data_IF_182174477156
#
_entry.id   IF_182174477156
#
_cell.length_a   1.000
_cell.length_b   1.000
_cell.length_c   1.000
_cell.angle_alpha   90.00
_cell.angle_beta   90.00
_cell.angle_gamma   90.00
#
_symmetry.space_group_name_H-M   'P 1'
#
loop_
_entity.id
_entity.type
_entity.pdbx_description
1 polymer ?
#
# COMPACT_ATOMS: atom_id res chain seq x y z
N UNK A 1 17.78 13.66 -36.61
CA UNK A 1 19.17 12.96 -35.46
C UNK A 1 17.41 12.98 -34.11
N UNK A 2 16.91 13.50 -33.51
CA UNK A 2 16.02 13.15 -32.72
C UNK A 2 15.66 12.64 -32.74
N UNK A 3 14.82 12.13 -33.69
CA UNK A 3 13.52 10.98 -34.46
C UNK A 3 14.22 9.69 -34.64
N UNK A 4 15.82 9.55 -34.93
CA UNK A 4 16.32 8.32 -34.85
C UNK A 4 16.78 7.96 -33.78
N UNK A 5 16.46 8.52 -32.73
CA UNK A 5 17.05 8.61 -31.45
C UNK A 5 15.96 7.77 -30.46
N UNK A 6 14.47 8.34 -30.81
CA UNK A 6 13.58 7.90 -30.29
C UNK A 6 13.13 7.17 -30.46
N UNK A 7 12.87 6.17 -31.86
CA UNK A 7 12.87 5.39 -32.59
C UNK A 7 14.09 4.00 -32.02
N UNK A 8 15.20 4.23 -31.71
CA UNK A 8 16.12 3.65 -31.26
C UNK A 8 15.78 3.04 -29.94
N UNK A 9 15.10 4.36 -29.57
CA UNK A 9 15.27 3.89 -27.87
C UNK A 9 14.57 2.34 -27.31
N UNK A 10 14.32 1.72 -26.58
CA UNK A 10 14.09 0.53 -26.23
C UNK A 10 12.54 0.60 -25.54
N UNK A 11 11.37 1.11 -26.52
CA UNK A 11 10.14 0.56 -26.11
C UNK A 11 9.44 -0.97 -25.84
N UNK A 12 10.26 -1.04 -24.67
CA UNK A 12 10.23 -2.31 -23.91
C UNK A 12 8.97 -2.84 -23.21
N UNK A 13 8.32 -3.32 -23.84
CA UNK A 13 7.32 -4.58 -23.29
C UNK A 13 7.06 -5.62 -24.52
N UNK A 14 8.23 -5.58 -25.57
CA UNK A 14 8.05 -6.26 -26.86
C UNK A 14 9.36 -7.02 -26.98
N UNK A 15 10.50 -6.65 -26.76
CA UNK A 15 11.70 -7.93 -27.03
C UNK A 15 12.10 -8.14 -25.72
N UNK A 16 11.53 -8.85 -25.26
CA UNK A 16 11.62 -10.08 -23.90
C UNK A 16 12.21 -11.40 -24.91
N UNK A 17 12.44 -11.22 -25.95
CA UNK A 17 13.25 -12.38 -26.50
C UNK A 17 14.27 -12.00 -27.21
N UNK A 18 14.98 -11.95 -26.08
CA UNK A 18 16.78 -12.21 -27.13
C UNK A 18 17.76 -12.23 -26.38
N UNK A 19 18.31 -13.54 -25.94
CA UNK A 19 19.59 -13.30 -25.29
C UNK A 19 20.07 -12.18 -25.57
N UNK A 20 20.75 -11.45 -25.82
CA UNK A 20 22.09 -10.64 -25.57
C UNK A 20 22.18 -9.69 -25.03
N UNK A 21 23.49 -10.04 -24.50
CA UNK A 21 24.27 -9.38 -23.55
C UNK A 21 24.47 -8.08 -23.59
N UNK A 22 23.81 -6.95 -23.18
CA UNK A 22 24.48 -5.65 -23.04
C UNK A 22 23.22 -4.51 -23.43
N UNK A 23 21.97 -4.30 -23.19
CA UNK A 23 21.01 -3.68 -23.48
C UNK A 23 20.44 -3.19 -21.75
N UNK A 24 21.42 -2.77 -21.61
CA UNK A 24 20.63 -1.97 -20.12
C UNK A 24 19.68 -0.66 -20.61
N UNK A 25 18.29 -1.22 -19.69
CA UNK A 25 16.88 -0.23 -20.02
C UNK A 25 17.74 1.07 -19.61
N UNK A 26 17.07 2.28 -20.35
CA UNK A 26 17.90 3.46 -20.10
C UNK A 26 17.74 4.25 -18.84
N UNK A 27 18.15 4.81 -18.13
CA UNK A 27 18.03 4.74 -16.48
C UNK A 27 16.88 6.28 -16.85
N UNK A 28 16.47 6.11 -15.72
CA UNK A 28 15.15 7.28 -15.44
C UNK A 28 15.70 8.77 -15.75
N UNK A 29 17.07 8.83 -15.22
CA UNK A 29 17.30 10.48 -15.71
C UNK A 29 17.84 10.91 -16.78
N UNK A 30 17.84 9.57 -18.11
CA UNK A 30 17.66 9.66 -19.78
C UNK A 30 16.74 10.19 -19.85
N UNK A 31 15.52 9.83 -19.62
CA UNK A 31 14.22 10.03 -19.97
C UNK A 31 13.68 11.18 -19.88
N UNK A 32 13.82 11.83 -18.76
CA UNK A 32 14.21 13.36 -18.24
C UNK A 32 14.53 14.02 -18.96
N UNK A 33 15.91 13.78 -19.84
CA UNK A 33 16.38 14.55 -20.43
C UNK A 33 16.00 14.40 -21.58
N UNK A 34 16.08 13.63 -22.17
CA UNK A 34 15.40 13.41 -23.63
C UNK A 34 14.10 14.48 -23.38
N UNK A 35 12.88 14.51 -22.84
CA UNK A 35 11.73 15.64 -22.59
C UNK A 35 12.74 16.34 -22.73
N UNK A 36 13.72 17.32 -21.95
CA UNK A 36 13.77 18.29 -22.09
C UNK A 36 14.55 18.93 -23.29
N UNK A 37 15.47 17.81 -23.92
CA UNK A 37 15.81 18.19 -25.34
C UNK A 37 14.91 18.56 -26.27
N UNK A 38 13.57 17.42 -26.56
CA UNK A 38 12.34 17.50 -27.42
C UNK A 38 11.63 18.88 -27.37
N UNK A 39 11.85 19.25 -25.78
CA UNK A 39 10.94 20.73 -25.54
C UNK A 39 11.93 21.45 -26.20
N UNK A 40 13.67 21.98 -25.95
CA UNK A 40 14.41 22.54 -26.26
C UNK A 40 14.23 22.53 -28.44
N UNK A 41 14.02 21.49 -28.93
CA UNK A 41 13.82 21.57 -30.10
C UNK A 41 12.36 21.90 -30.40
N UNK A 42 10.98 22.34 -29.71
CA UNK A 42 9.74 22.47 -30.11
C UNK A 42 9.08 21.22 -30.73
N UNK A 43 9.50 20.14 -30.31
CA UNK A 43 9.16 18.89 -31.30
C UNK A 43 8.26 18.28 -31.19
N UNK A 44 7.05 19.18 -31.02
CA UNK A 44 5.49 18.20 -30.41
C UNK A 44 5.38 16.74 -30.69
N UNK A 45 5.31 16.77 -31.83
CA UNK A 45 4.97 15.24 -32.11
C UNK A 45 5.87 14.67 -31.46
N UNK A 46 6.78 14.40 -31.79
CA UNK A 46 8.10 13.61 -31.11
C UNK A 46 7.98 13.59 -29.76
N UNK A 47 7.91 14.92 -29.09
CA UNK A 47 7.54 14.42 -27.68
C UNK A 47 6.24 13.45 -27.04
N UNK A 48 4.95 14.14 -27.83
CA UNK A 48 3.67 13.40 -27.55
C UNK A 48 4.45 11.31 -27.69
N UNK A 49 4.86 10.94 -28.92
CA UNK A 49 5.27 9.94 -29.32
C UNK A 49 5.96 9.37 -28.08
N UNK A 50 7.22 10.29 -27.63
CA UNK A 50 8.18 9.44 -26.69
C UNK A 50 7.45 9.21 -25.22
N UNK A 51 6.56 10.17 -25.01
CA UNK A 51 6.14 10.26 -23.84
C UNK A 51 4.93 9.03 -23.57
N UNK A 52 4.27 8.71 -24.32
CA UNK A 52 3.69 7.45 -25.28
C UNK A 52 3.95 6.22 -25.10
N UNK A 53 5.04 6.16 -25.74
CA UNK A 53 5.63 5.04 -26.22
C UNK A 53 6.44 4.31 -25.59
N UNK A 54 7.42 5.11 -24.45
CA UNK A 54 9.01 5.50 -24.02
C UNK A 54 8.59 5.10 -22.27
N UNK A 55 8.14 6.88 -21.97
CA UNK A 55 7.54 7.24 -20.74
C UNK A 55 7.20 6.35 -19.75
N UNK A 56 5.52 5.99 -20.69
CA UNK A 56 4.33 5.61 -19.98
C UNK A 56 4.67 4.00 -19.07
N UNK A 57 5.57 3.59 -20.21
CA UNK A 57 5.71 1.91 -20.03
C UNK A 57 6.38 1.86 -18.72
N UNK A 58 7.56 2.48 -18.39
CA UNK A 58 8.53 2.94 -17.26
C UNK A 58 8.13 3.79 -16.31
N UNK A 59 7.18 4.71 -16.80
CA UNK A 59 6.86 5.74 -15.63
C UNK A 59 7.36 5.15 -14.29
N UNK A 60 8.37 6.38 -13.47
CA UNK A 60 8.43 6.41 -12.24
C UNK A 60 8.16 7.58 -11.27
N UNK A 61 8.11 8.76 -12.04
CA UNK A 61 7.64 9.74 -11.45
C UNK A 61 9.01 11.09 -11.79
N UNK A 62 10.18 9.88 -11.81
CA UNK A 62 11.57 10.86 -12.48
C UNK A 62 11.45 12.22 -13.30
N UNK A 63 10.08 12.13 -14.19
CA UNK A 63 9.92 12.81 -15.24
C UNK A 63 9.09 14.01 -14.83
N UNK A 64 8.13 14.21 -13.79
CA UNK A 64 7.37 14.87 -13.79
C UNK A 64 7.60 16.43 -13.62
N UNK A 65 8.95 16.90 -13.49
CA UNK A 65 9.82 18.24 -13.47
C UNK A 65 9.73 18.16 -15.24
N UNK A 66 10.33 17.35 -15.77
CA UNK A 66 10.28 17.34 -17.56
C UNK A 66 9.24 17.49 -18.37
N UNK A 67 8.05 16.54 -17.45
CA UNK A 67 6.48 16.68 -18.14
C UNK A 67 6.28 18.14 -17.96
N UNK A 68 5.86 18.72 -16.83
CA UNK A 68 5.36 19.73 -16.67
C UNK A 68 6.15 20.97 -17.81
N UNK A 69 7.56 20.60 -17.75
CA UNK A 69 8.20 21.51 -18.51
C UNK A 69 8.00 21.46 -20.26
N UNK A 70 7.14 20.79 -20.49
CA UNK A 70 7.08 19.99 -21.62
C UNK A 70 5.42 20.62 -22.23
N UNK A 71 4.40 20.96 -21.29
CA UNK A 71 3.50 21.87 -21.68
C UNK A 71 3.42 22.70 -22.52
N UNK A 72 4.53 23.94 -22.27
CA UNK A 72 4.73 24.77 -23.09
C UNK A 72 4.93 24.48 -24.99
N UNK A 73 5.14 23.21 -25.17
CA UNK A 73 5.32 23.34 -26.26
C UNK A 73 4.05 22.61 -26.79
N UNK A 74 3.65 21.69 -26.34
CA UNK A 74 2.48 20.60 -26.46
C UNK A 74 1.12 21.67 -26.71
N UNK A 75 1.41 22.32 -25.64
CA UNK A 75 -0.09 23.32 -25.31
C UNK A 75 -1.06 22.39 -24.50
N UNK A 76 -2.03 23.07 -23.76
CA UNK A 76 -2.37 22.24 -22.65
C UNK A 76 -3.49 21.12 -22.88
N UNK A 77 -3.89 21.18 -24.02
CA UNK A 77 -5.19 20.04 -24.47
C UNK A 77 -4.22 19.08 -25.11
N UNK A 78 -3.39 19.21 -25.60
CA UNK A 78 -2.61 18.14 -26.32
C UNK A 78 -1.43 17.43 -24.72
N UNK A 79 -1.41 18.09 -23.92
CA UNK A 79 -0.38 17.92 -22.79
C UNK A 79 -1.38 17.33 -21.46
N UNK A 80 -2.60 17.92 -21.78
CA UNK A 80 -3.47 16.92 -20.67
C UNK A 80 -3.84 15.42 -21.26
N UNK A 81 -3.96 15.43 -22.41
CA UNK A 81 -4.65 14.19 -23.13
C UNK A 81 -3.06 12.93 -23.03
N UNK A 82 -2.21 13.79 -23.25
CA UNK A 82 -1.00 12.69 -23.33
C UNK A 82 -0.80 12.17 -21.64
N UNK A 83 -0.85 13.45 -20.92
CA UNK A 83 -0.80 12.82 -19.51
C UNK A 83 -1.74 11.97 -18.51
N UNK A 84 -3.46 12.56 -19.13
CA UNK A 84 -4.10 11.51 -18.45
C UNK A 84 -4.01 10.82 -18.84
N UNK A 85 -3.93 9.74 -20.29
CA UNK A 85 -3.46 8.43 -20.75
C UNK A 85 -2.21 7.53 -19.80
N UNK A 86 -1.16 8.91 -19.75
CA UNK A 86 0.02 8.19 -18.79
C UNK A 86 -0.60 8.07 -17.13
N UNK A 87 -1.40 8.71 -17.01
CA UNK A 87 -1.73 8.32 -15.21
C UNK A 87 -2.92 7.67 -15.32
N UNK A 88 -3.62 7.50 -16.34
CA UNK A 88 -4.41 6.25 -16.22
C UNK A 88 -4.09 4.89 -16.50
N UNK A 89 -2.75 4.81 -17.17
CA UNK A 89 -2.25 3.72 -17.39
C UNK A 89 -0.93 3.44 -16.22
N UNK A 90 -0.88 4.26 -15.14
CA UNK A 90 0.28 3.93 -14.46
C UNK A 90 -0.22 4.12 -12.72
N UNK A 91 -1.35 4.78 -12.50
CA UNK A 91 -1.98 5.07 -11.61
C UNK A 91 -2.39 3.49 -10.41
N UNK A 92 -2.40 2.64 -11.22
CA UNK A 92 -2.45 1.12 -10.63
C UNK A 92 -1.14 0.80 -9.56
N UNK A 93 -0.04 0.79 -10.35
CA UNK A 93 1.43 0.73 -9.95
C UNK A 93 2.00 1.17 -9.68
N UNK A 94 2.13 2.72 -10.22
CA UNK A 94 2.59 3.97 -9.35
C UNK A 94 1.89 5.01 -8.96
N UNK A 95 0.62 5.05 -7.89
CA UNK A 95 -0.23 6.08 -7.16
C UNK A 95 0.64 6.98 -6.77
N UNK A 96 1.87 7.27 -6.21
CA UNK A 96 2.62 8.41 -5.81
C UNK A 96 3.27 9.34 -6.82
N UNK A 97 3.62 8.69 -7.66
CA UNK A 97 4.16 9.13 -8.65
C UNK A 97 3.52 10.06 -9.64
N UNK A 98 2.40 9.46 -9.96
CA UNK A 98 0.97 10.00 -10.96
C UNK A 98 0.52 11.25 -9.53
N UNK A 99 -0.11 10.91 -8.24
CA UNK A 99 -0.76 11.76 -7.49
C UNK A 99 0.73 13.49 -7.20
N UNK A 100 1.74 12.73 -7.35
CA UNK A 100 3.17 13.73 -7.64
C UNK A 100 2.84 14.67 -8.78
N UNK A 101 2.33 13.97 -9.77
CA UNK A 101 2.43 14.55 -11.13
C UNK A 101 1.23 15.41 -11.36
N UNK A 102 -0.13 14.73 -10.69
CA UNK A 102 -1.07 16.02 -10.17
C UNK A 102 -0.99 17.24 -9.57
N UNK A 103 -0.03 17.04 -8.15
CA UNK A 103 -0.18 18.34 -7.63
C UNK A 103 1.13 18.83 -8.30
N UNK A 104 2.17 18.45 -8.93
CA UNK A 104 3.08 19.71 -9.77
C UNK A 104 2.22 20.33 -10.96
N UNK A 105 0.81 19.70 -11.25
CA UNK A 105 0.54 20.45 -12.58
C UNK A 105 -0.64 21.66 -11.75
N UNK A 106 -0.20 21.98 -10.54
CA UNK A 106 -1.17 23.43 -9.90
C UNK A 106 -0.33 24.11 -9.92
N UNK A 107 0.67 23.94 -10.00
CA UNK A 107 1.81 24.95 -10.08
C UNK A 107 1.60 26.00 -11.88
N UNK A 108 0.89 25.36 -12.41
CA UNK A 108 0.29 26.11 -13.60
C UNK A 108 -1.14 25.80 -13.92
N UNK A 109 -1.98 26.14 -13.32
CA UNK A 109 -3.36 25.42 -13.98
C UNK A 109 -3.73 25.42 -14.82
N UNK A 110 -4.30 25.00 -15.92
CA UNK A 110 -5.01 24.61 -16.62
C UNK A 110 -6.19 24.32 -16.55
N UNK A 111 -7.47 24.14 -17.19
CA UNK A 111 -8.99 23.85 -17.32
C UNK A 111 -8.77 22.44 -18.22
N UNK A 112 -8.31 22.52 -19.16
CA UNK A 112 -7.88 21.09 -19.67
C UNK A 112 -7.15 19.69 -18.73
N UNK A 113 -6.60 20.26 -17.74
CA UNK A 113 -5.66 19.36 -16.67
C UNK A 113 -6.92 18.56 -15.76
N UNK A 114 -8.08 18.94 -15.85
CA UNK A 114 -9.42 18.46 -15.13
C UNK A 114 -9.17 16.82 -15.28
N UNK A 115 -8.91 16.47 -16.99
CA UNK A 115 -8.81 15.06 -17.78
C UNK A 115 -8.01 14.20 -16.81
N UNK A 116 -6.68 15.14 -16.40
CA UNK A 116 -5.63 13.83 -15.43
C UNK A 116 -5.94 14.05 -14.25
N UNK A 117 -6.94 14.98 -13.78
CA UNK A 117 -7.61 14.31 -12.22
C UNK A 117 -8.66 13.59 -12.24
N UNK A 118 -9.52 13.69 -13.31
CA UNK A 118 -10.31 12.39 -13.49
C UNK A 118 -9.79 10.90 -13.69
N UNK A 119 -8.90 11.06 -14.49
CA UNK A 119 -8.12 10.27 -14.63
C UNK A 119 -7.20 9.54 -13.28
N UNK A 120 -6.69 10.52 -12.80
CA UNK A 120 -6.20 9.84 -11.49
C UNK A 120 -7.30 9.23 -10.19
N UNK A 121 -8.28 9.71 -10.38
CA UNK A 121 -9.60 9.16 -9.59
C UNK A 121 -10.13 8.09 -9.93
N UNK A 122 -10.19 7.62 -11.74
CA UNK A 122 -10.36 6.64 -12.12
C UNK A 122 -9.87 5.55 -11.85
N UNK A 123 -8.36 5.75 -11.55
CA UNK A 123 -6.96 4.77 -11.60
C UNK A 123 -6.97 4.10 -10.42
N UNK A 124 -8.03 4.96 -9.26
CA UNK A 124 -7.99 4.18 -7.70
C UNK A 124 -8.73 2.80 -7.79
N UNK A 125 -9.44 2.54 -8.47
CA UNK A 125 -9.60 1.17 -8.67
C UNK A 125 -9.24 0.40 -8.44
N UNK A 126 -8.41 0.05 -9.41
CA UNK A 126 -7.28 -0.92 -10.40
C UNK A 126 -6.09 -1.06 -9.21
N UNK A 127 -5.90 -0.07 -7.96
CA UNK A 127 -4.88 -0.36 -7.40
C UNK A 127 -5.21 -0.97 -6.23
N UNK A 128 -3.83 -2.08 -6.01
CA UNK A 128 -4.01 -3.36 -5.42
C UNK A 128 -4.93 -4.45 -6.08
N UNK A 129 -5.10 -4.39 -6.96
CA UNK A 129 -5.87 -5.44 -8.10
C UNK A 129 -4.29 -6.35 -8.38
N UNK A 130 -3.97 -7.65 -7.20
CA UNK A 130 -3.30 -8.21 -8.41
C UNK A 130 -4.04 -9.24 -9.55
N UNK A 131 -3.67 -9.08 -10.84
CA UNK A 131 -4.30 -9.83 -11.90
C UNK A 131 -3.75 -11.06 -11.43
N UNK A 132 -5.12 -11.97 -10.89
CA UNK A 132 -4.78 -13.41 -10.38
C UNK A 132 -4.72 -14.59 -11.97
N UNK A 133 -4.31 -14.02 -12.75
CA UNK A 133 -4.42 -14.50 -14.54
C UNK A 133 -3.25 -14.47 -15.33
N UNK A 134 -2.39 -13.61 -14.58
CA UNK A 134 -1.30 -13.38 -15.67
C UNK A 134 -0.07 -13.63 -15.17
N UNK A 135 0.13 -14.97 -15.66
CA UNK A 135 1.33 -15.76 -16.10
C UNK A 135 2.50 -16.28 -14.68
N UNK A 136 2.51 -17.49 -14.38
CA UNK A 136 3.16 -18.36 -13.64
C UNK A 136 4.52 -17.69 -13.67
N UNK A 137 5.34 -17.09 -14.85
CA UNK A 137 6.11 -16.89 -15.69
C UNK A 137 6.94 -15.79 -15.26
N UNK A 138 5.92 -15.10 -15.35
CA UNK A 138 6.32 -13.02 -14.77
C UNK A 138 6.81 -13.57 -13.53
N UNK A 139 6.34 -14.28 -12.49
CA UNK A 139 6.48 -14.04 -10.98
C UNK A 139 8.06 -14.26 -10.75
N UNK A 140 8.91 -14.61 -11.42
CA UNK A 140 10.31 -14.84 -11.13
C UNK A 140 11.04 -13.60 -11.51
N UNK A 141 10.86 -12.20 -12.88
CA UNK A 141 11.18 -10.84 -12.73
C UNK A 141 10.45 -10.23 -11.76
N UNK A 142 9.53 -10.04 -11.56
CA UNK A 142 8.67 -9.16 -10.45
C UNK A 142 9.05 -9.40 -9.16
N UNK A 143 9.61 -11.15 -8.82
CA UNK A 143 10.15 -11.34 -7.66
C UNK A 143 11.79 -10.49 -7.74
N UNK A 144 12.30 -9.89 -9.04
CA UNK A 144 13.60 -9.10 -8.69
C UNK A 144 12.96 -7.80 -8.81
N UNK A 145 11.85 -7.11 -9.07
CA UNK A 145 11.60 -5.79 -8.65
C UNK A 145 11.65 -5.79 -7.17
N UNK A 146 12.49 -4.88 -6.83
CA UNK A 146 12.35 -4.85 -5.28
C UNK A 146 11.70 -3.48 -4.77
N UNK A 147 11.00 -3.23 -5.61
CA UNK A 147 10.34 -1.88 -5.42
C UNK A 147 8.64 -1.68 -5.43
N UNK A 148 7.98 -2.88 -4.96
CA UNK A 148 6.78 -2.54 -4.21
C UNK A 148 7.02 -1.89 -3.13
N UNK A 149 7.67 -0.58 -2.63
CA UNK A 149 7.21 0.07 -2.28
C UNK A 149 5.93 0.71 -1.41
N UNK A 150 5.91 -0.02 0.01
CA UNK A 150 4.34 0.40 0.39
C UNK A 150 3.73 1.85 0.14
N UNK A 151 2.62 1.98 -0.33
CA UNK A 151 1.97 2.97 -0.66
C UNK A 151 2.47 3.82 0.78
N UNK A 152 2.67 5.15 0.38
CA UNK A 152 2.76 6.32 1.46
C UNK A 152 2.08 7.30 1.60
N UNK A 153 1.59 8.06 2.71
CA UNK A 153 0.50 8.81 3.16
C UNK A 153 0.44 10.14 2.24
N UNK A 154 1.52 10.49 1.83
CA UNK A 154 1.94 11.74 0.92
C UNK A 154 1.35 11.63 -0.28
N UNK A 155 0.88 9.95 -1.22
CA UNK A 155 -0.10 9.82 -1.90
C UNK A 155 -1.38 10.39 -1.53
N UNK A 156 -1.95 10.23 -0.76
CA UNK A 156 -3.04 9.97 -0.57
C UNK A 156 -3.18 12.14 -0.26
N UNK A 157 -2.23 12.80 0.42
CA UNK A 157 -2.08 14.35 0.66
C UNK A 157 -2.13 14.78 -0.48
N UNK A 158 -1.11 14.33 -1.73
CA UNK A 158 -0.73 15.18 -2.84
C UNK A 158 -1.88 14.73 -4.02
N UNK A 159 -2.57 14.07 -3.90
CA UNK A 159 -3.68 13.36 -4.64
C UNK A 159 -4.96 14.46 -4.09
N UNK A 160 -5.45 14.53 -2.79
CA UNK A 160 -6.15 15.35 -2.76
C UNK A 160 -5.76 17.17 -3.03
N UNK A 161 -4.62 17.67 -2.67
CA UNK A 161 -4.10 18.59 -2.72
C UNK A 161 -4.24 19.26 -4.06
N UNK A 162 -3.92 18.42 -4.91
CA UNK A 162 -3.99 18.36 -6.55
C UNK A 162 -5.29 18.74 -6.90
N UNK A 163 -6.03 17.73 -6.49
CA UNK A 163 -7.43 17.81 -6.74
C UNK A 163 -8.70 18.89 -6.68
N UNK A 164 -8.29 19.98 -5.38
CA UNK A 164 -8.30 20.91 -4.68
C UNK A 164 -8.52 22.03 -5.90
N UNK A 165 -7.76 21.85 -6.30
CA UNK A 165 -6.71 23.00 -7.13
C UNK A 165 -7.96 22.91 -8.46
N UNK A 166 -8.61 21.81 -9.00
CA UNK A 166 -9.44 21.69 -10.30
C UNK A 166 -11.16 22.52 -9.57
N UNK A 167 -10.95 22.90 -8.53
CA UNK A 167 -12.73 23.31 -8.34
C UNK A 167 -13.44 22.71 -8.02
N UNK A 168 -13.32 21.40 -8.11
CA UNK A 168 -14.44 20.51 -8.88
C UNK A 168 -14.90 19.58 -7.31
N UNK A 169 -16.04 19.61 -6.11
CA UNK A 169 -16.02 18.35 -5.53
C UNK A 169 -16.25 17.52 -5.36
N UNK A 170 -17.23 17.50 -6.76
CA UNK A 170 -17.29 15.82 -6.91
C UNK A 170 -16.01 14.56 -7.09
N UNK A 171 -15.15 15.41 -7.58
CA UNK A 171 -13.46 14.63 -7.64
C UNK A 171 -13.12 14.17 -6.23
N UNK A 172 -12.76 15.67 -5.02
CA UNK A 172 -12.54 14.84 -4.04
C UNK A 172 -13.74 13.89 -3.30
N UNK A 173 -14.96 14.56 -3.61
CA UNK A 173 -15.62 13.55 -2.77
C UNK A 173 -16.16 11.85 -3.47
N UNK A 174 -15.87 11.51 -5.32
CA UNK A 174 -15.46 10.31 -5.46
C UNK A 174 -14.08 9.71 -5.15
N UNK A 175 -12.49 10.41 -4.84
CA UNK A 175 -11.51 9.68 -4.27
C UNK A 175 -12.17 9.60 -3.17
N UNK A 176 -12.47 10.45 -2.41
CA UNK A 176 -12.68 9.93 -0.57
C UNK A 176 -13.63 8.68 -0.48
N UNK A 177 -14.69 8.64 -1.11
CA UNK A 177 -15.55 7.01 -1.34
C UNK A 177 -14.69 6.13 -1.81
N UNK A 178 -13.96 6.07 -3.02
CA UNK A 178 -13.12 5.26 -3.27
C UNK A 178 -11.88 4.68 -2.39
N UNK A 179 -11.01 5.42 -1.58
CA UNK A 179 -10.35 5.34 -0.48
C UNK A 179 -10.87 4.46 0.68
N UNK A 180 -12.17 5.34 1.02
CA UNK A 180 -12.97 4.47 2.15
C UNK A 180 -13.61 3.13 2.22
N UNK A 181 -13.76 2.92 1.02
CA UNK A 181 -14.57 2.07 0.08
C UNK A 181 -13.58 0.06 0.44
N UNK A 182 -12.26 0.69 0.71
CA UNK A 182 -11.44 -0.57 0.66
C UNK A 182 -9.78 -0.43 1.45
N UNK A 183 -10.49 -0.34 3.18
CA UNK A 183 -9.66 -0.33 3.81
C UNK A 183 -8.32 -1.71 3.62
N UNK A 184 -8.69 -2.42 3.16
CA UNK A 184 -7.46 -3.22 2.79
C UNK A 184 -6.57 -2.90 1.98
N UNK A 185 -6.84 -2.16 1.03
CA UNK A 185 -5.75 -1.38 0.67
C UNK A 185 -5.04 -0.09 0.87
N UNK A 186 -6.63 0.77 1.48
CA UNK A 186 -5.95 2.05 1.54
C UNK A 186 -6.32 1.97 3.46
N UNK A 187 -5.30 1.40 3.99
CA UNK A 187 -5.10 0.69 5.87
C UNK A 187 -5.30 2.06 6.26
N UNK A 188 -6.34 2.66 7.36
CA UNK A 188 -6.50 3.47 8.29
C UNK A 188 -5.68 4.19 8.89
N UNK A 189 -5.05 3.29 9.70
CA UNK A 189 -3.41 3.09 10.61
C UNK A 189 -2.59 3.99 9.86
N UNK A 190 -1.95 3.42 8.58
CA UNK A 190 -0.71 3.81 8.01
C UNK A 190 -1.01 4.39 7.00
N UNK A 191 -2.04 4.95 5.98
CA UNK A 191 -2.48 5.23 4.86
C UNK A 191 -3.06 6.83 5.54
N UNK A 192 -4.30 6.30 5.82
CA UNK A 192 -5.61 7.87 5.96
C UNK A 192 -5.38 8.54 7.14
N UNK A 193 -5.06 8.19 8.28
CA UNK A 193 -5.01 8.81 9.39
C UNK A 193 -3.66 10.10 9.22
N UNK A 194 -2.62 9.27 8.52
CA UNK A 194 -1.97 10.15 8.90
C UNK A 194 -1.56 11.03 7.16
N UNK A 195 -2.44 10.89 6.62
CA UNK A 195 -2.61 11.74 5.37
C UNK A 195 -3.27 12.67 5.46
N UNK A 196 -4.61 12.70 6.46
CA UNK A 196 -5.65 13.84 6.82
C UNK A 196 -4.91 14.74 7.68
N UNK A 197 -3.79 13.86 9.02
CA UNK A 197 -3.04 14.71 9.67
C UNK A 197 -2.28 15.84 8.97
N UNK A 198 -1.65 15.39 7.50
CA UNK A 198 -0.48 16.20 6.82
C UNK A 198 -1.38 17.22 6.09
N UNK A 199 -2.91 17.09 5.53
CA UNK A 199 -3.65 17.58 4.60
C UNK A 199 -4.39 18.95 5.93
N UNK A 200 -4.61 18.75 6.94
CA UNK A 200 -4.69 19.24 7.94
C UNK A 200 -3.80 20.44 8.53
N UNK A 201 -2.32 19.70 8.56
CA UNK A 201 -0.79 20.80 8.97
C UNK A 201 -0.46 21.64 8.06
N UNK A 202 -1.21 21.12 6.33
CA UNK A 202 -0.58 22.03 5.63
C UNK A 202 -1.97 23.48 5.63
N UNK A 203 -3.05 23.61 6.15
CA UNK A 203 -3.68 24.16 6.15
C UNK A 203 -4.38 25.15 7.51
N UNK A 204 -3.33 25.88 8.42
CA UNK A 204 -2.67 26.75 8.81
C UNK A 204 -3.11 28.31 9.02
N UNK A 205 -4.02 29.02 9.08
CA UNK A 205 -5.19 28.51 9.96
C UNK A 205 -6.01 27.95 9.25
N UNK A 206 -7.15 27.20 9.88
CA UNK A 206 -7.86 26.07 9.57
C UNK A 206 -9.39 26.98 9.20
N UNK A 207 -9.76 26.89 7.73
CA UNK A 207 -10.45 27.48 7.43
C UNK A 207 -11.75 27.42 7.87
N UNK A 208 -12.93 27.88 8.22
CA UNK A 208 -14.31 28.15 8.73
C UNK A 208 -15.40 26.50 8.54
N UNK A 209 -14.43 26.21 7.88
CA UNK A 209 -16.00 24.83 6.77
C UNK A 209 -14.29 23.57 6.57
N UNK A 210 -14.77 22.35 7.54
CA UNK A 210 -14.09 21.49 7.41
C UNK A 210 -14.25 20.58 5.86
N UNK A 211 -13.99 20.36 5.00
CA UNK A 211 -13.15 19.98 3.15
C UNK A 211 -14.65 18.81 3.57
N UNK A 212 -15.70 18.52 2.71
CA UNK A 212 -16.41 16.92 3.19
C UNK A 212 -16.15 16.03 2.65
N UNK A 213 -14.64 16.11 1.86
CA UNK A 213 -14.90 14.76 1.40
C UNK A 213 -13.59 14.29 2.53
N UNK A 214 -12.27 15.56 3.07
CA UNK A 214 -12.09 14.88 4.22
C UNK A 214 -12.80 14.78 5.52
N UNK A 215 -13.55 15.34 5.20
CA UNK A 215 -14.65 14.69 6.45
C UNK A 215 -15.21 13.53 6.21
N UNK A 216 -15.36 13.51 5.05
CA UNK A 216 -16.01 11.51 4.92
C UNK A 216 -14.75 10.64 5.10
N UNK A 217 -13.30 10.62 5.34
CA UNK A 217 -12.75 10.35 5.16
C UNK A 217 -12.29 9.82 6.34
N UNK A 218 -12.45 10.83 7.56
CA UNK A 218 -12.31 10.86 8.61
C UNK A 218 -13.32 10.00 9.22
N UNK A 219 -14.98 10.08 8.79
CA UNK A 219 -15.72 9.59 8.96
C UNK A 219 -15.79 8.05 9.27
N UNK A 220 -15.00 7.51 7.72
CA UNK A 220 -14.89 6.11 6.91
C UNK A 220 -13.56 5.82 8.49
N UNK A 221 -12.74 6.61 8.54
CA UNK A 221 -11.63 5.69 9.17
C UNK A 221 -11.76 5.64 10.47
N UNK A 222 -12.72 6.74 11.38
CA UNK A 222 -13.19 6.56 13.08
C UNK A 222 -14.15 5.55 12.78
N UNK A 223 -15.00 4.82 11.61
CA UNK A 223 -16.01 4.14 12.10
C UNK A 223 -15.53 2.65 12.00
N UNK A 224 -14.41 2.08 10.89
CA UNK A 224 -13.16 1.48 10.80
C UNK A 224 -12.77 1.09 12.53
N UNK A 225 -12.26 1.98 12.64
CA UNK A 225 -11.10 2.10 14.13
C UNK A 225 -12.25 1.52 15.49
N UNK A 226 -12.95 2.17 15.26
CA UNK A 226 -13.92 2.13 16.28
C UNK A 226 -14.98 0.92 16.35
N UNK A 227 -14.96 -0.10 15.10
CA UNK A 227 -15.58 -1.36 14.81
C UNK A 227 -14.49 -1.83 15.22
N UNK A 228 -13.04 -1.84 15.55
CA UNK A 228 -12.29 -3.03 15.42
C UNK A 228 -11.20 -2.93 16.78
N UNK A 229 -11.45 -1.64 17.50
CA UNK A 229 -10.65 -1.03 18.51
C UNK A 229 -11.38 -0.32 19.45
N UNK A 230 -12.88 -0.27 19.60
CA UNK A 230 -13.63 0.67 20.79
C UNK A 230 -13.31 -0.24 21.94
N UNK A 231 -13.50 -1.89 21.91
CA UNK A 231 -13.44 -2.93 23.01
C UNK A 231 -11.58 -3.17 23.14
N UNK A 232 -10.90 -3.16 23.83
CA UNK A 232 -9.92 -4.09 24.20
C UNK A 232 -9.83 -5.07 24.35
N UNK A 233 -8.70 -5.58 23.33
CA UNK A 233 -8.40 -7.18 23.08
C UNK A 233 -8.42 -7.78 24.29
N UNK A 234 -9.45 -8.68 24.76
CA UNK A 234 -9.44 -9.64 26.43
C UNK A 234 -8.20 -10.80 26.24
N UNK A 235 -7.06 -10.58 27.25
CA UNK A 235 -6.52 -11.81 27.15
C UNK A 235 -6.99 -13.37 27.21
N UNK A 236 -6.57 -14.32 26.69
CA UNK A 236 -7.36 -15.98 26.86
C UNK A 236 -7.26 -15.91 28.54
N UNK A 237 -7.96 -16.70 28.74
CA UNK A 237 -8.48 -16.97 30.40
C UNK A 237 -7.43 -18.17 30.59
N UNK A 238 -7.33 -19.35 29.34
CA UNK A 238 -5.70 -20.32 29.65
C UNK A 238 -4.93 -20.45 28.33
N UNK A 239 -4.73 -21.48 28.20
CA UNK A 239 -3.89 -21.98 27.57
C UNK A 239 -4.10 -22.92 26.56
N UNK A 240 -5.53 -22.69 26.60
CA UNK A 240 -5.92 -23.68 25.55
C UNK A 240 -5.66 -23.22 23.62
N UNK A 241 -5.23 -24.13 23.05
CA UNK A 241 -5.06 -23.60 21.34
C UNK A 241 -6.05 -24.50 20.89
N UNK A 242 -6.88 -23.98 19.95
CA UNK A 242 -7.46 -24.58 19.00
C UNK A 242 -6.64 -25.65 17.89
N UNK A 243 -6.68 -26.71 18.31
CA UNK A 243 -5.76 -28.07 17.66
C UNK A 243 -6.61 -29.08 17.30
N UNK A 244 -7.07 -28.92 15.91
CA UNK A 244 -7.33 -30.26 14.87
C UNK A 244 -6.43 -30.60 14.10
N UNK A 245 -6.12 -32.08 14.08
CA UNK A 245 -4.86 -32.59 13.41
C UNK A 245 -5.52 -33.74 12.32
N UNK A 246 -5.35 -34.07 11.17
CA UNK A 246 -6.23 -34.71 10.20
C UNK A 246 -5.24 -36.29 10.38
N UNK A 247 -4.05 -35.66 10.81
CA UNK A 247 -2.61 -37.00 11.22
C UNK A 247 -3.02 -37.87 12.60
N UNK A 248 -2.92 -39.42 12.82
CA UNK A 248 -3.74 -39.97 13.79
C UNK A 248 -2.34 -40.76 14.39
N UNK A 249 -1.19 -40.51 14.49
CA UNK A 249 -0.33 -40.36 14.63
C UNK A 249 -0.34 -40.47 16.16
N UNK A 250 0.90 -41.32 17.25
CA UNK A 250 0.65 -41.46 18.66
C UNK A 250 1.69 -39.55 18.86
N UNK A 251 2.03 -39.17 18.58
CA UNK A 251 2.96 -38.07 18.42
C UNK A 251 2.07 -36.63 18.25
N UNK A 252 1.39 -37.19 16.96
CA UNK A 252 0.19 -35.41 17.04
C UNK A 252 -1.14 -36.05 18.02
N UNK A 253 -1.30 -37.32 18.44
CA UNK A 253 -2.14 -37.24 19.37
C UNK A 253 -1.65 -36.65 20.96
N UNK A 254 -0.62 -36.82 21.15
CA UNK A 254 0.16 -35.85 22.58
C UNK A 254 0.04 -34.61 22.30
N UNK A 255 0.38 -34.19 21.16
CA UNK A 255 0.41 -32.84 20.60
C UNK A 255 -0.81 -32.21 20.74
N UNK A 256 -1.58 -32.86 19.96
CA UNK A 256 -3.48 -32.35 20.72
C UNK A 256 -3.68 -32.38 21.61
N UNK A 257 -3.50 -33.40 22.65
CA UNK A 257 -3.54 -33.31 23.93
C UNK A 257 -2.95 -31.97 24.57
N UNK A 258 -2.19 -31.85 24.71
CA UNK A 258 -0.82 -30.48 25.03
C UNK A 258 -1.35 -29.31 24.43
N UNK A 259 -1.69 -29.49 23.40
CA UNK A 259 -2.17 -28.12 22.94
C UNK A 259 -4.01 -27.70 23.52
N UNK A 260 -4.84 -28.86 23.27
CA UNK A 260 -5.98 -28.29 24.28
C UNK A 260 -6.13 -28.61 25.80
N UNK A 261 -4.67 -28.95 26.48
CA UNK A 261 -4.70 -28.25 28.07
C UNK A 261 -4.59 -26.82 28.83
N UNK A 262 -5.54 -26.61 29.38
CA UNK A 262 -5.51 -25.31 29.78
C UNK A 262 -4.50 -24.55 30.65
N UNK A 263 -3.29 -25.41 31.21
CA UNK A 263 -2.66 -25.45 32.57
C UNK A 263 -1.31 -25.80 31.58
N UNK A 264 -1.42 -26.61 30.90
CA UNK A 264 -0.08 -26.75 30.50
C UNK A 264 0.67 -25.95 29.61
N UNK A 265 1.57 -24.98 29.78
CA UNK A 265 2.18 -23.92 28.90
C UNK A 265 3.33 -24.75 28.05
N UNK A 266 4.06 -25.47 28.58
CA UNK A 266 5.09 -26.02 28.26
C UNK A 266 5.30 -27.71 28.47
N UNK A 267 5.43 -28.27 27.10
CA UNK A 267 5.84 -29.74 27.07
C UNK A 267 7.06 -30.14 25.99
N UNK A 268 7.40 -31.07 26.65
CA UNK A 268 8.73 -31.88 26.60
C UNK A 268 8.49 -33.37 25.63
N UNK A 269 8.73 -32.98 23.71
CA UNK A 269 8.39 -34.26 23.40
C UNK A 269 10.01 -35.38 23.52
N UNK A 270 10.05 -36.08 24.10
CA UNK A 270 11.45 -36.98 24.18
C UNK A 270 11.36 -38.47 22.79
N UNK A 271 11.53 -37.60 21.39
CA UNK A 271 11.27 -38.48 20.54
C UNK A 271 12.24 -38.52 19.25
N UNK A 272 12.65 -39.42 18.94
CA UNK A 272 13.51 -39.86 17.37
C UNK A 272 13.28 -38.23 16.30
N UNK A 273 14.27 -38.43 15.77
CA UNK A 273 14.73 -37.29 14.72
C UNK A 273 13.57 -37.18 14.06
N UNK A 274 13.13 -38.16 13.08
CA UNK A 274 11.72 -37.65 11.88
C UNK A 274 10.65 -37.54 12.66
N UNK A 275 10.19 -38.22 13.61
CA UNK A 275 8.94 -37.67 14.74
C UNK A 275 9.00 -36.08 14.93
N UNK A 276 10.21 -35.70 14.99
CA UNK A 276 10.51 -34.43 15.80
C UNK A 276 9.93 -33.60 14.76
N UNK A 277 10.77 -33.51 13.15
CA UNK A 277 10.55 -32.46 12.19
C UNK A 277 9.26 -33.18 12.05
N UNK A 278 8.23 -33.92 12.00
CA UNK A 278 6.58 -34.15 11.55
C UNK A 278 6.29 -33.13 12.92
N UNK A 279 6.58 -33.05 13.91
CA UNK A 279 5.79 -32.59 14.85
C UNK A 279 5.58 -31.07 14.49
N UNK A 280 7.58 -30.39 14.05
CA UNK A 280 7.47 -29.50 13.85
C UNK A 280 6.77 -29.09 12.67
N UNK A 281 7.10 -29.29 11.13
CA UNK A 281 5.70 -29.41 10.46
C UNK A 281 4.47 -29.02 10.37
N UNK A 282 3.53 -30.00 11.46
CA UNK A 282 2.51 -30.09 11.78
C UNK A 282 2.27 -28.39 12.62
N UNK A 283 2.98 -27.97 13.33
CA UNK A 283 3.06 -27.12 14.21
C UNK A 283 2.60 -25.69 13.57
N UNK A 284 3.97 -25.63 12.43
CA UNK A 284 4.09 -24.79 11.28
C UNK A 284 2.63 -24.41 10.42
N UNK A 285 2.16 -25.76 10.09
CA UNK A 285 1.28 -25.57 8.74
C UNK A 285 -0.50 -25.25 9.66
N UNK A 286 -0.47 -26.13 10.64
CA UNK A 286 -1.47 -25.48 11.34
C UNK A 286 -1.16 -24.07 11.94
N UNK A 287 -0.17 -23.20 12.00
CA UNK A 287 0.09 -21.99 12.82
C UNK A 287 0.04 -21.83 14.14
N UNK A 288 0.30 -22.68 15.17
CA UNK A 288 -0.32 -22.95 15.78
C UNK A 288 0.74 -21.90 16.94
N UNK A 289 -0.27 -21.05 17.75
CA UNK A 289 0.47 -19.71 18.91
C UNK A 289 1.37 -20.85 19.74
N UNK A 290 2.80 -21.10 19.57
CA UNK A 290 3.51 -22.28 19.71
C UNK A 290 4.74 -22.29 19.35
N UNK A 291 6.22 -22.05 20.12
CA UNK A 291 7.46 -22.10 19.71
C UNK A 291 7.77 -23.58 19.64
N UNK A 292 9.10 -24.28 19.36
CA UNK A 292 9.58 -25.32 19.58
C UNK A 292 10.92 -25.35 19.34
N UNK A 293 11.24 -25.80 20.43
CA UNK A 293 13.03 -25.75 20.28
C UNK A 293 13.49 -27.39 20.47
N UNK A 294 14.66 -27.60 19.40
CA UNK A 294 15.24 -28.86 20.21
C UNK A 294 16.04 -28.52 21.05
N UNK A 295 16.30 -29.09 21.91
CA UNK A 295 16.75 -29.40 23.16
C UNK A 295 17.96 -30.28 22.72
N UNK A 296 19.33 -30.64 22.63
CA UNK A 296 20.59 -31.39 22.08
C UNK A 296 21.17 -31.93 22.98
N UNK A 297 20.48 -32.14 24.55
CA UNK A 297 21.04 -32.85 25.36
C UNK A 297 20.60 -34.50 25.45
N UNK A 298 21.22 -35.46 24.89
CA UNK A 298 20.98 -36.79 25.16
C UNK A 298 20.60 -37.44 24.13
N UNK A 299 20.22 -38.41 23.43
CA UNK A 299 20.00 -39.55 22.91
C UNK A 299 18.91 -40.12 23.33
N UNK A 300 17.61 -40.17 22.73
CA UNK A 300 16.98 -38.84 21.78
C UNK A 300 16.99 -37.81 22.20
N UNK A 301 17.05 -37.05 21.09
CA UNK A 301 17.21 -35.43 21.86
C UNK A 301 15.69 -35.07 21.44
N UNK A 302 15.12 -33.87 22.85
CA UNK A 302 13.76 -33.64 23.42
C UNK A 302 13.58 -32.43 22.77
N UNK A 303 12.35 -32.43 21.85
CA UNK A 303 11.61 -31.39 21.40
C UNK A 303 10.94 -30.69 22.42
N UNK A 304 10.67 -29.48 22.65
CA UNK A 304 10.41 -28.33 23.79
C UNK A 304 9.43 -27.49 23.09
N UNK A 305 8.05 -27.74 23.15
CA UNK A 305 7.19 -27.05 22.44
C UNK A 305 6.78 -25.99 24.12
N UNK A 306 6.61 -24.64 23.42
CA UNK A 306 6.40 -23.69 24.34
C UNK A 306 4.87 -22.64 23.95
N UNK A 307 3.77 -22.99 24.44
CA UNK A 307 2.90 -22.01 23.81
C UNK A 307 3.54 -20.08 24.14
N UNK A 308 3.07 -19.26 23.33
CA UNK A 308 3.35 -18.29 23.08
C UNK A 308 2.49 -17.19 22.84
N UNK A 309 1.37 -17.60 22.37
CA UNK A 309 0.29 -16.42 22.70
C UNK A 309 0.29 -15.02 21.76
N UNK A 310 1.26 -16.00 20.61
CA UNK A 310 1.74 -14.88 19.11
C UNK A 310 0.80 -13.94 18.35
N UNK A 311 -0.79 -14.94 18.10
CA UNK A 311 -1.67 -13.90 17.95
C UNK A 311 -2.21 -13.08 18.56
N UNK A 312 -2.60 -13.19 19.82
CA UNK A 312 -3.01 -12.81 20.85
C UNK A 312 -2.23 -11.23 21.01
N UNK A 313 -0.70 -11.42 21.14
CA UNK A 313 0.18 -10.27 21.30
C UNK A 313 -0.17 -9.03 19.81
N UNK A 314 0.21 -10.07 18.62
CA UNK A 314 -0.11 -9.28 17.49
C UNK A 314 -1.17 -8.33 17.59
N UNK A 315 -2.44 -9.03 17.91
CA UNK A 315 -3.24 -7.69 17.76
C UNK A 315 -3.41 -6.79 19.06
N UNK A 316 -3.04 -7.04 19.84
CA UNK A 316 -2.19 -6.57 21.20
C UNK A 316 -1.85 -4.58 20.54
N UNK A 317 -0.50 -4.90 19.73
CA UNK A 317 0.37 -4.37 18.52
C UNK A 317 -0.34 -3.40 17.94
N UNK A 318 -1.30 -4.54 16.94
CA UNK A 318 -2.50 -3.60 16.07
C UNK A 318 -3.52 -2.89 17.03
N UNK A 319 -4.07 -3.06 18.02
CA UNK A 319 -4.76 -2.43 18.62
C UNK A 319 -4.03 -0.92 19.54
N UNK A 320 -2.81 -1.06 19.75
CA UNK A 320 -1.80 0.01 20.10
C UNK A 320 -2.00 1.13 19.13
N UNK A 321 -1.82 0.26 18.04
CA UNK A 321 -1.51 1.29 16.94
C UNK A 321 -2.94 2.04 15.98
N UNK A 322 -3.65 1.04 16.28
CA UNK A 322 -5.57 1.73 16.08
C UNK A 322 -5.45 2.92 16.85
N UNK A 323 -5.20 2.53 18.44
CA UNK A 323 -5.64 3.44 19.40
C UNK A 323 -4.84 4.87 19.28
N UNK A 324 -3.56 4.93 18.82
CA UNK A 324 -2.69 5.98 17.92
C UNK A 324 -3.38 6.76 17.03
N UNK A 325 -3.93 5.82 16.00
CA UNK A 325 -4.19 6.67 15.10
C UNK A 325 -6.12 7.01 15.34
N UNK A 326 -6.40 6.60 16.32
CA UNK A 326 -7.67 7.75 17.05
C UNK A 326 -7.58 8.59 17.54
N UNK A 327 -5.72 8.72 18.50
CA UNK A 327 -5.60 9.56 19.43
C UNK A 327 -5.19 10.94 18.47
N UNK A 328 -4.63 11.08 16.90
CA UNK A 328 -4.69 11.89 16.30
C UNK A 328 -5.64 12.20 15.29
N UNK A 329 -6.78 11.74 14.71
CA UNK A 329 -8.43 11.72 14.46
C UNK A 329 -9.10 13.06 15.63
N UNK A 330 -8.94 12.50 16.74
CA UNK A 330 -9.44 13.36 17.84
C UNK A 330 -8.99 14.41 18.03
N UNK A 331 -7.84 14.93 17.83
CA UNK A 331 -7.39 16.14 17.56
C UNK A 331 -7.77 17.27 16.30
N UNK A 332 -7.89 16.27 15.17
CA UNK A 332 -8.42 16.87 14.09
C UNK A 332 -9.86 16.94 13.97
N UNK A 333 -10.43 16.49 15.53
CA UNK A 333 -12.65 15.77 14.75
C UNK A 333 -12.85 17.21 14.76
N UNK A 334 -14.06 16.57 13.67
CA UNK A 334 -15.10 17.38 13.60
C UNK A 334 -16.05 17.54 14.55
N UNK A 335 -16.66 18.48 15.13
CA UNK A 335 -17.74 18.41 16.45
C UNK A 335 -18.78 17.69 16.30
N UNK A 336 -18.77 15.87 16.47
CA UNK A 336 -19.84 15.17 16.12
C UNK A 336 -19.97 14.22 17.49
N UNK A 337 -21.17 13.30 17.45
CA UNK A 337 -21.64 12.07 18.40
C UNK A 337 -20.23 11.30 18.17
N UNK A 338 -19.59 10.92 16.77
CA UNK A 338 -18.77 10.12 16.43
C UNK A 338 -17.04 10.19 17.55
N UNK A 339 -16.93 11.62 17.63
CA UNK A 339 -15.97 12.28 17.78
C UNK A 339 -15.72 11.78 19.44
N UNK A 340 -16.89 11.81 20.32
CA UNK A 340 -17.51 11.94 21.73
C UNK A 340 -16.92 10.37 22.15
N UNK A 341 -17.41 9.63 20.81
CA UNK A 341 -17.60 8.16 21.31
C UNK A 341 -15.89 7.49 21.12
N UNK A 342 -14.95 8.04 20.00
CA UNK A 342 -13.75 7.92 19.91
C UNK A 342 -13.00 8.03 20.99
N UNK A 343 -13.27 9.72 21.70
CA UNK A 343 -12.40 10.23 22.89
C UNK A 343 -13.14 9.34 23.80
N UNK A 344 -13.89 8.55 24.24
CA UNK A 344 -14.23 7.49 25.20
C UNK A 344 -13.53 6.72 24.94
N UNK A 345 -13.16 5.96 23.80
CA UNK A 345 -12.75 4.76 23.60
C UNK A 345 -10.98 4.78 23.89
N UNK A 346 -10.52 5.76 23.46
CA UNK A 346 -9.33 6.73 23.45
C UNK A 346 -8.86 6.18 24.96
N UNK A 347 -9.79 7.37 26.03
CA UNK A 347 -9.93 7.53 27.68
C UNK A 347 -9.92 5.70 27.79
N UNK A 348 -10.52 4.89 27.36
CA UNK A 348 -10.92 3.35 28.13
C UNK A 348 -9.70 2.44 27.50
N UNK A 349 -8.54 3.05 26.66
CA UNK A 349 -7.39 2.15 26.48
C UNK A 349 -6.36 3.07 27.27
N UNK A 350 -6.26 3.87 28.11
CA UNK A 350 -5.25 4.60 29.18
C UNK A 350 -5.37 4.03 30.25
N UNK A 351 -4.88 3.38 30.71
CA UNK A 351 -4.82 2.82 32.24
C UNK A 351 -5.19 3.82 33.72
#
# INVERSE_FOLDING_TARGET
MAQRIVEAWPADARRSYSYSINTTSPESSERAKMIAALVKLKAAALLQQFVRDVVTSTYDGSENAALLTSVRVLGDVDAAAVLSALVGARMPHRPSACADLLLALTANPSPSFRKVAEAAVAGLDAIGMENSQADTFKRWEELADRSKQPLAPEFIANLFSGLKHFQDPTLCEAAAEKLASRPEVFHPTALVVPAIERICAEQDPLPPAVDPAIQHLWTSAAEFLLRRSEVPPQPPSDWRLHAEFSCKCAECRELQAFARDPNESVHRFRIRQERRSHLQNVIDQHRLDMTHVTDRVGSPQTLVCTKDRRTFKARMKEYHDEIAAMCTLVKLAPKSALSKRMEAAVKASTP
#
